data_IF_467224757852
#
_entry.id   IF_467224757852
#
_cell.length_a   1.000
_cell.length_b   1.000
_cell.length_c   1.000
_cell.angle_alpha   90.00
_cell.angle_beta   90.00
_cell.angle_gamma   90.00
#
_symmetry.space_group_name_H-M   'P 1'
#
loop_
_entity.id
_entity.type
_entity.pdbx_description
1 polymer ?
#
# COMPACT_ATOMS: atom_id res chain seq x y z
N UNK A 1 -3.07 -15.28 -28.06
CA UNK A 1 -2.65 -14.99 -26.78
C UNK A 1 -1.89 -13.29 -27.15
N UNK A 2 -1.20 -13.23 -27.95
CA UNK A 2 -1.34 -11.26 -27.86
C UNK A 2 -2.69 -10.78 -28.52
N UNK A 3 -3.40 -11.09 -28.29
CA UNK A 3 -4.84 -10.29 -28.90
C UNK A 3 -5.52 -9.94 -27.41
N UNK A 4 -5.44 -11.38 -26.40
CA UNK A 4 -6.10 -11.02 -24.97
C UNK A 4 -4.89 -9.93 -24.49
N UNK A 5 -3.50 -10.13 -24.22
CA UNK A 5 -2.69 -9.14 -23.81
C UNK A 5 -3.37 -7.92 -24.25
N UNK A 6 -3.55 -7.82 -25.62
CA UNK A 6 -4.05 -6.16 -26.12
C UNK A 6 -5.02 -5.77 -25.70
N UNK A 7 -6.12 -6.37 -25.57
CA UNK A 7 -7.26 -6.04 -24.58
C UNK A 7 -7.23 -5.79 -23.07
N UNK A 8 -6.03 -6.74 -22.60
CA UNK A 8 -5.81 -5.80 -20.85
C UNK A 8 -4.99 -4.85 -20.94
N UNK A 9 -4.16 -4.64 -22.19
CA UNK A 9 -3.61 -3.32 -21.75
C UNK A 9 -4.49 -2.36 -21.98
N UNK A 10 -5.52 -2.48 -23.07
CA UNK A 10 -5.89 -1.59 -23.90
C UNK A 10 -4.85 -0.59 -25.15
N UNK A 11 -5.44 0.43 -25.64
CA UNK A 11 -4.85 1.98 -26.38
C UNK A 11 -3.71 2.28 -25.77
N UNK A 12 -2.80 2.27 -26.86
CA UNK A 12 -1.28 2.97 -26.61
C UNK A 12 -1.36 4.14 -27.37
N UNK A 13 -1.01 4.99 -26.43
CA UNK A 13 -0.47 6.69 -26.84
C UNK A 13 0.75 6.85 -27.84
N UNK A 14 1.18 7.77 -28.32
CA UNK A 14 1.99 7.92 -29.11
C UNK A 14 3.73 8.09 -28.55
N UNK A 15 3.52 7.89 -26.27
CA UNK A 15 4.94 7.62 -25.88
C UNK A 15 5.01 6.75 -26.29
N UNK A 16 3.73 5.83 -25.91
CA UNK A 16 3.71 4.06 -25.77
C UNK A 16 2.70 3.55 -24.48
N UNK A 17 2.52 4.92 -23.70
CA UNK A 17 1.91 3.86 -22.22
C UNK A 17 0.55 3.50 -22.75
N UNK A 18 -0.07 3.34 -21.68
CA UNK A 18 -1.51 2.74 -21.51
C UNK A 18 -2.22 3.05 -20.64
N UNK A 19 -2.62 4.27 -20.62
CA UNK A 19 -3.16 5.42 -19.65
C UNK A 19 -4.67 5.43 -19.48
N UNK A 20 -5.32 3.82 -20.01
CA UNK A 20 -6.65 3.65 -19.80
C UNK A 20 -6.45 2.47 -18.98
N UNK A 21 -5.64 1.32 -19.00
CA UNK A 21 -5.68 1.02 -17.76
C UNK A 21 -5.37 0.75 -16.61
N UNK A 22 -6.51 0.51 -15.92
CA UNK A 22 -6.86 0.85 -14.56
C UNK A 22 -5.54 0.02 -13.25
N UNK A 23 -4.32 -0.21 -13.74
CA UNK A 23 -3.15 -0.43 -13.17
C UNK A 23 -1.49 -0.20 -13.42
N UNK A 24 -2.03 0.78 -14.67
CA UNK A 24 -0.98 1.74 -15.00
C UNK A 24 -0.20 2.97 -13.92
N UNK A 25 -1.28 3.38 -13.53
CA UNK A 25 -1.07 4.64 -12.79
C UNK A 25 -1.16 3.71 -11.08
N UNK A 26 0.13 4.68 -10.69
CA UNK A 26 -0.21 4.00 -8.78
C UNK A 26 -1.21 4.72 -7.82
N UNK A 27 -1.99 4.14 -7.07
CA UNK A 27 -3.18 4.65 -6.53
C UNK A 27 -2.70 5.51 -5.64
N UNK A 28 -3.65 6.82 -5.47
CA UNK A 28 -3.73 8.02 -4.62
C UNK A 28 -4.80 7.58 -3.65
N UNK A 29 -4.03 8.14 -2.27
CA UNK A 29 -5.27 8.21 -1.08
C UNK A 29 -4.96 7.18 -0.10
N UNK A 30 -4.17 6.55 0.09
CA UNK A 30 -3.16 5.49 0.83
C UNK A 30 -3.92 3.99 0.38
N UNK A 31 -4.82 4.05 -0.52
CA UNK A 31 -5.49 2.31 -0.87
C UNK A 31 -4.90 1.85 -1.95
N UNK A 32 -4.93 0.48 -2.01
CA UNK A 32 -3.83 -0.27 -2.75
C UNK A 32 -5.02 -0.18 -4.03
N UNK A 33 -4.51 -0.62 -5.46
CA UNK A 33 -5.83 -0.99 -6.44
C UNK A 33 -4.79 -2.16 -6.68
N UNK A 34 -5.12 -3.27 -6.18
CA UNK A 34 -4.58 -4.56 -6.47
C UNK A 34 -5.87 -5.60 -7.74
N UNK A 35 -5.33 -6.63 -8.16
CA UNK A 35 -5.74 -7.20 -9.74
C UNK A 35 -7.19 -7.96 -8.73
N UNK A 36 -6.85 -8.19 -7.67
CA UNK A 36 -8.24 -9.20 -6.76
C UNK A 36 -9.49 -8.05 -6.32
N UNK A 37 -9.23 -6.82 -7.36
CA UNK A 37 -10.70 -6.20 -6.32
C UNK A 37 -11.74 -5.75 -7.74
N UNK A 38 -10.96 -6.77 -8.55
CA UNK A 38 -11.88 -6.58 -10.30
C UNK A 38 -12.37 -8.33 -10.16
N UNK A 39 -13.15 -8.47 -10.44
CA UNK A 39 -13.93 -9.20 -10.94
C UNK A 39 -13.23 -10.29 -12.35
N UNK A 40 -12.17 -10.57 -12.23
CA UNK A 40 -11.59 -11.51 -13.26
C UNK A 40 -12.10 -12.79 -12.57
N UNK A 41 -12.94 -13.29 -13.75
CA UNK A 41 -13.40 -14.58 -13.71
C UNK A 41 -12.87 -15.36 -14.36
N UNK A 42 -12.25 -15.83 -13.99
CA UNK A 42 -10.41 -16.90 -13.90
C UNK A 42 -11.97 -17.95 -14.63
N UNK A 43 -12.63 -18.78 -14.48
CA UNK A 43 -14.04 -19.37 -15.02
C UNK A 43 -14.42 -19.24 -16.32
N UNK A 44 -14.05 -19.23 -17.51
CA UNK A 44 -14.95 -19.10 -18.63
C UNK A 44 -15.27 -20.78 -18.94
N UNK A 45 -15.91 -21.44 -18.63
CA UNK A 45 -16.27 -22.63 -18.85
C UNK A 45 -17.04 -22.40 -20.30
N UNK A 46 -17.40 -21.15 -20.29
CA UNK A 46 -17.96 -20.75 -21.78
C UNK A 46 -16.88 -20.25 -22.57
N UNK A 47 -16.45 -20.29 -23.87
CA UNK A 47 -15.24 -20.27 -24.81
C UNK A 47 -14.77 -18.93 -24.99
N UNK A 48 -15.71 -17.82 -24.29
CA UNK A 48 -15.37 -16.34 -24.44
C UNK A 48 -14.66 -15.92 -23.22
N UNK A 49 -13.64 -15.77 -23.79
CA UNK A 49 -12.13 -14.82 -22.76
C UNK A 49 -12.26 -14.10 -22.09
N UNK A 50 -11.95 -12.93 -20.81
CA UNK A 50 -12.23 -12.25 -20.48
C UNK A 50 -12.30 -11.01 -20.65
N UNK A 51 -14.02 -10.08 -20.89
CA UNK A 51 -13.96 -9.58 -21.16
C UNK A 51 -13.33 -7.92 -20.47
N UNK A 52 -12.22 -7.34 -20.83
CA UNK A 52 -11.61 -6.28 -19.87
C UNK A 52 -11.67 -5.37 -19.54
N UNK A 53 -12.91 -4.77 -21.11
CA UNK A 53 -13.72 -3.97 -21.10
C UNK A 53 -14.69 -3.58 -19.25
N UNK A 54 -15.64 -4.67 -19.07
CA UNK A 54 -16.25 -5.06 -18.48
C UNK A 54 -15.90 -5.04 -17.37
N UNK A 55 -14.91 -5.50 -16.83
CA UNK A 55 -14.09 -5.73 -15.80
C UNK A 55 -13.73 -4.33 -14.71
N UNK A 56 -13.30 -3.49 -16.29
CA UNK A 56 -12.87 -2.18 -15.62
C UNK A 56 -13.79 -1.37 -15.02
N UNK A 57 -15.16 -1.16 -16.38
CA UNK A 57 -16.27 -0.59 -15.99
C UNK A 57 -16.77 -0.60 -14.71
N UNK A 58 -17.41 -2.35 -14.27
CA UNK A 58 -17.74 -3.02 -13.51
C UNK A 58 -16.69 -2.44 -11.89
N UNK A 59 -15.89 -1.73 -11.97
CA UNK A 59 -15.41 -0.99 -10.48
C UNK A 59 -16.37 -0.43 -9.23
N UNK A 60 -17.00 -1.62 -8.74
CA UNK A 60 -17.95 -1.34 -8.21
C UNK A 60 -19.16 -2.40 -8.27
N UNK A 61 -19.21 -3.09 -9.09
CA UNK A 61 -20.57 -3.81 -9.39
C UNK A 61 -20.49 -5.65 -9.20
N UNK A 62 -20.26 -5.80 -8.29
CA UNK A 62 -20.88 -7.17 -7.47
C UNK A 62 -20.43 -6.93 -5.94
N UNK A 63 -21.13 -6.76 -4.82
CA UNK A 63 -21.29 -7.55 -3.90
C UNK A 63 -20.40 -8.35 -3.05
N UNK A 64 -19.38 -8.45 -3.29
CA UNK A 64 -18.12 -8.56 -2.47
C UNK A 64 -17.41 -7.18 -1.94
N UNK A 65 -17.31 -7.18 -0.48
CA UNK A 65 -16.76 -6.32 0.41
C UNK A 65 -15.10 -6.75 -0.35
N UNK A 66 -15.02 -5.34 -0.88
CA UNK A 66 -13.38 -5.52 -1.55
C UNK A 66 -12.30 -5.39 -0.52
N UNK A 67 -11.96 -6.56 -0.39
CA UNK A 67 -10.53 -6.53 0.35
C UNK A 67 -9.28 -5.73 -0.19
N UNK A 68 -9.23 -4.47 -0.17
CA UNK A 68 -7.99 -3.93 -0.53
C UNK A 68 -6.83 -4.01 -0.13
N UNK A 69 -6.83 -5.12 0.73
CA UNK A 69 -4.89 -5.50 1.28
C UNK A 69 -4.49 -7.12 0.53
N UNK A 70 -5.46 -7.33 -0.06
CA UNK A 70 -4.87 -8.52 -0.48
C UNK A 70 -4.60 -8.71 -2.20
N UNK A 71 -3.34 -8.98 -2.52
CA UNK A 71 -3.15 -8.86 -3.98
C UNK A 71 -3.31 -9.47 -4.33
N UNK A 72 -3.50 -10.82 -4.98
CA UNK A 72 -3.65 -12.24 -5.07
C UNK A 72 -4.80 -12.64 -5.06
N UNK A 73 -5.81 -12.73 -6.50
CA UNK A 73 -7.54 -13.15 -6.55
C UNK A 73 -7.72 -14.51 -5.68
N UNK A 74 -6.16 -15.56 -5.99
CA UNK A 74 -6.45 -17.00 -5.76
C UNK A 74 -5.68 -17.40 -4.71
N UNK A 75 -5.18 -16.07 -3.64
CA UNK A 75 -4.93 -16.66 -2.25
C UNK A 75 -5.32 -15.61 -1.02
N UNK A 76 -6.17 -15.62 -0.87
CA UNK A 76 -6.98 -14.83 0.59
C UNK A 76 -6.31 -14.39 1.22
N UNK A 77 -5.29 -15.22 1.95
CA UNK A 77 -4.26 -15.77 2.96
C UNK A 77 -2.98 -14.72 2.69
N UNK A 78 -2.54 -14.40 1.56
CA UNK A 78 -1.77 -12.95 1.88
C UNK A 78 -2.58 -11.96 1.94
N UNK A 79 -1.70 -11.14 2.49
CA UNK A 79 -2.65 -9.62 2.40
C UNK A 79 -1.41 -8.82 2.91
N UNK A 80 -1.45 -7.93 2.36
CA UNK A 80 -0.59 -6.29 2.28
C UNK A 80 -0.45 -6.03 3.86
N UNK A 81 0.91 -5.37 4.38
CA UNK A 81 0.91 -5.16 5.86
C UNK A 81 1.07 -3.66 5.77
N UNK A 82 0.74 -3.31 6.63
CA UNK A 82 -0.09 -1.45 6.27
C UNK A 82 1.61 -0.65 7.16
N UNK A 83 1.23 0.42 6.39
CA UNK A 83 2.31 1.41 6.38
C UNK A 83 2.86 1.92 7.23
N UNK A 84 3.68 2.26 8.28
CA UNK A 84 3.33 2.97 9.53
C UNK A 84 3.73 4.60 8.94
N UNK A 85 3.31 5.52 9.22
CA UNK A 85 3.39 6.70 9.08
C UNK A 85 4.54 7.42 9.20
N UNK A 86 5.23 8.11 8.76
CA UNK A 86 6.05 8.73 8.95
C UNK A 86 6.23 9.70 10.33
N UNK A 87 5.42 10.28 10.64
CA UNK A 87 5.48 10.97 11.86
C UNK A 87 5.17 9.85 12.84
N UNK A 88 4.68 8.60 12.94
CA UNK A 88 4.88 7.84 13.62
C UNK A 88 5.97 6.98 13.97
N UNK A 89 7.11 7.12 12.71
CA UNK A 89 8.30 6.43 13.09
C UNK A 89 9.07 7.96 13.59
N UNK A 90 9.04 9.03 13.54
CA UNK A 90 9.89 9.66 14.14
C UNK A 90 9.49 9.90 15.84
N UNK A 91 8.24 10.32 15.77
CA UNK A 91 7.86 9.50 17.51
C UNK A 91 8.46 8.36 18.35
N UNK A 92 8.74 7.23 17.36
CA UNK A 92 8.97 5.69 18.04
C UNK A 92 10.73 6.41 18.17
N UNK A 93 11.06 6.75 17.26
CA UNK A 93 12.55 7.55 17.69
C UNK A 93 12.83 7.97 18.73
N UNK A 94 12.06 9.26 18.66
CA UNK A 94 12.29 10.12 19.74
C UNK A 94 12.33 9.91 21.44
N UNK A 95 11.05 8.25 21.19
CA UNK A 95 10.50 7.83 22.83
C UNK A 95 11.83 6.91 23.29
N UNK A 96 12.52 6.23 22.55
CA UNK A 96 13.77 5.72 22.85
C UNK A 96 14.74 6.24 22.79
N UNK A 97 14.77 7.62 22.03
CA UNK A 97 16.67 8.47 22.31
C UNK A 97 16.79 9.19 22.96
N UNK A 98 15.36 10.09 23.72
CA UNK A 98 15.10 10.92 24.17
C UNK A 98 14.39 10.71 25.71
N UNK A 99 13.82 10.34 25.19
CA UNK A 99 12.46 9.55 26.65
C UNK A 99 13.39 8.28 27.39
N UNK A 100 14.34 8.18 26.98
CA UNK A 100 14.75 6.33 27.28
C UNK A 100 14.06 5.28 27.58
N UNK A 101 12.54 5.21 26.65
CA UNK A 101 11.70 4.23 26.74
C UNK A 101 12.16 3.24 26.42
N UNK A 102 11.82 1.86 26.44
CA UNK A 102 12.34 -0.04 26.36
C UNK A 102 11.76 0.55 25.04
N UNK A 103 11.99 -0.74 23.89
CA UNK A 103 11.82 -1.29 23.00
C UNK A 103 10.37 -2.31 23.19
N UNK A 104 9.99 -2.87 24.41
CA UNK A 104 9.28 -3.17 25.05
C UNK A 104 7.97 -2.43 25.04
N UNK A 105 8.51 -1.38 25.88
CA UNK A 105 7.67 -0.04 26.33
C UNK A 105 6.98 0.24 25.08
N UNK A 106 7.62 1.06 24.27
CA UNK A 106 7.22 1.30 23.13
C UNK A 106 6.53 0.51 21.76
N UNK A 107 6.83 -0.89 21.79
CA UNK A 107 5.98 -1.56 21.29
C UNK A 107 4.58 -2.24 21.73
N UNK A 108 4.16 -2.05 23.36
CA UNK A 108 2.74 -1.82 23.56
C UNK A 108 2.28 -0.59 23.13
N UNK A 109 2.99 0.21 23.48
CA UNK A 109 2.65 1.80 23.33
C UNK A 109 1.50 2.12 21.87
N UNK A 110 2.60 1.76 20.70
CA UNK A 110 2.43 1.81 19.47
C UNK A 110 1.52 0.17 18.81
N UNK A 111 1.49 -0.81 19.21
CA UNK A 111 0.91 -2.19 18.73
C UNK A 111 2.03 -2.48 17.77
N UNK A 112 2.99 -1.97 17.50
CA UNK A 112 4.16 -2.72 16.55
C UNK A 112 4.69 -3.84 16.85
N UNK A 113 5.30 -5.16 16.39
CA UNK A 113 6.18 -6.15 17.27
C UNK A 113 7.30 -4.61 17.60
N UNK A 114 8.45 -5.83 18.56
CA UNK A 114 9.60 -5.70 19.17
C UNK A 114 10.54 -5.62 18.04
N UNK A 115 10.77 -6.19 17.02
CA UNK A 115 11.65 -6.72 16.17
C UNK A 115 11.68 -5.25 15.27
N UNK A 116 10.46 -4.69 14.67
CA UNK A 116 9.44 -3.59 13.43
C UNK A 116 9.61 -2.30 14.23
N UNK A 117 10.03 -2.07 15.40
CA UNK A 117 10.40 -1.15 16.32
C UNK A 117 11.23 -1.12 16.46
N UNK A 118 12.63 -1.66 16.60
CA UNK A 118 14.09 -1.93 16.28
C UNK A 118 14.29 -1.44 15.03
N UNK A 119 13.84 -2.43 13.90
CA UNK A 119 13.61 -1.70 12.59
C UNK A 119 13.83 -0.38 12.15
N UNK A 120 12.33 -0.02 12.67
CA UNK A 120 12.22 1.52 12.69
C UNK A 120 13.12 2.63 13.44
N UNK A 121 13.57 2.16 14.32
CA UNK A 121 14.90 3.16 14.94
C UNK A 121 15.86 3.34 13.95
N UNK A 122 16.45 1.99 13.79
CA UNK A 122 17.78 1.79 12.89
C UNK A 122 17.86 2.62 11.47
N UNK A 123 16.72 2.26 10.82
CA UNK A 123 16.05 3.37 9.45
C UNK A 123 16.15 4.65 9.69
N UNK A 124 15.46 5.34 10.74
CA UNK A 124 15.32 6.51 11.16
C UNK A 124 16.34 7.21 11.27
N UNK A 125 17.01 6.60 11.81
CA UNK A 125 18.81 6.87 11.98
C UNK A 125 19.59 6.94 10.32
N UNK A 126 19.64 6.23 10.20
CA UNK A 126 20.36 5.94 8.61
C UNK A 126 19.22 7.17 7.84
N UNK A 127 18.18 7.55 8.04
CA UNK A 127 17.06 8.59 7.24
C UNK A 127 17.95 10.04 7.49
N UNK A 128 18.52 10.22 9.07
CA UNK A 128 18.20 11.08 9.44
C UNK A 128 20.13 11.54 8.77
N UNK A 129 20.95 10.49 8.91
CA UNK A 129 22.77 11.01 8.53
C UNK A 129 21.98 11.21 7.17
N UNK A 130 21.66 10.50 6.50
CA UNK A 130 21.47 10.89 5.09
C UNK A 130 20.85 12.23 4.79
N UNK A 131 20.08 12.48 5.57
CA UNK A 131 19.24 14.00 5.32
C UNK A 131 20.02 14.65 4.76
N UNK A 132 20.92 15.26 4.74
CA UNK A 132 22.09 15.98 4.27
C UNK A 132 22.47 15.31 2.72
N UNK A 133 22.31 14.77 2.19
CA UNK A 133 22.81 13.82 1.32
C UNK A 133 21.17 13.54 0.50
N UNK A 134 20.16 14.29 0.72
CA UNK A 134 18.50 13.21 -0.42
C UNK A 134 18.94 13.95 -1.59
N UNK A 135 19.05 13.28 -2.28
CA UNK A 135 18.27 13.83 -4.02
C UNK A 135 17.04 14.10 -4.07
N UNK A 136 16.53 14.99 -4.85
CA UNK A 136 15.27 15.12 -4.99
C UNK A 136 14.12 14.61 -5.89
N UNK A 137 15.35 13.67 -6.01
CA UNK A 137 14.19 12.25 -7.16
C UNK A 137 13.80 11.38 -5.93
N UNK A 138 14.65 11.10 -4.51
CA UNK A 138 13.91 10.08 -3.94
C UNK A 138 13.15 10.40 -2.92
N UNK A 139 12.31 11.90 -2.48
CA UNK A 139 11.39 12.47 -1.77
C UNK A 139 10.47 11.84 -2.30
N UNK A 140 9.72 12.43 -3.90
CA UNK A 140 8.93 12.27 -4.33
C UNK A 140 8.24 10.40 -4.84
N UNK A 141 9.21 9.42 -4.67
CA UNK A 141 9.30 8.51 -4.83
C UNK A 141 8.69 8.04 -3.63
N UNK A 142 9.35 8.21 -2.86
CA UNK A 142 8.92 8.03 -1.46
C UNK A 142 7.69 7.99 -1.41
N UNK A 143 7.37 9.32 -1.34
CA UNK A 143 5.79 9.81 -1.29
C UNK A 143 4.47 8.91 -2.34
N UNK A 144 4.84 8.82 -3.40
CA UNK A 144 4.14 7.67 -4.05
C UNK A 144 3.70 6.57 -3.53
N UNK A 145 5.50 6.14 -2.71
CA UNK A 145 5.08 5.04 -2.50
C UNK A 145 4.18 4.79 -1.45
N UNK A 146 4.18 5.39 -0.46
CA UNK A 146 3.50 5.36 0.67
C UNK A 146 2.11 5.75 0.33
N UNK A 147 1.47 6.97 -0.49
CA UNK A 147 0.35 7.09 -0.91
C UNK A 147 -0.20 5.59 -1.51
N UNK A 148 0.62 5.04 -2.34
CA UNK A 148 -0.02 3.40 -2.86
C UNK A 148 -0.29 2.84 -1.74
N UNK A 149 -0.03 2.44 -0.43
CA UNK A 149 -0.48 1.49 1.02
C UNK A 149 -1.25 1.90 1.84
N UNK A 150 -1.89 1.06 2.24
CA UNK A 150 -2.81 1.50 3.39
C UNK A 150 -1.67 1.51 4.36
N UNK A 151 -2.27 3.01 5.32
CA UNK A 151 -1.47 3.53 6.16
C UNK A 151 -2.14 3.10 7.50
N UNK A 152 -1.75 2.70 8.67
CA UNK A 152 -2.55 2.18 10.05
C UNK A 152 -2.26 3.54 10.95
N UNK A 153 -3.92 3.54 11.23
CA UNK A 153 -4.16 4.49 12.14
C UNK A 153 -4.09 3.60 13.45
N UNK A 154 -3.02 4.21 13.91
CA UNK A 154 -2.64 3.80 15.85
C UNK A 154 -3.48 4.75 16.46
N UNK A 155 -3.85 3.76 17.74
CA UNK A 155 -5.10 3.89 18.80
C UNK A 155 -4.16 5.30 19.55
N UNK A 156 -3.56 6.19 19.21
CA UNK A 156 -3.71 7.58 19.77
C UNK A 156 -4.47 8.22 20.03
N UNK A 157 -5.38 7.91 19.83
CA UNK A 157 -6.59 9.18 20.44
C UNK A 157 -7.69 8.73 21.30
N UNK A 158 -7.39 7.20 21.33
CA UNK A 158 -8.27 6.20 22.80
C UNK A 158 -8.24 6.67 24.29
N UNK A 159 -6.66 6.62 24.22
CA UNK A 159 -6.65 7.40 25.76
C UNK A 159 -6.47 8.85 26.20
N UNK A 160 -7.14 9.64 25.03
CA UNK A 160 -7.10 11.04 25.85
C UNK A 160 -9.01 11.71 25.94
N UNK A 161 -9.62 10.82 26.08
CA UNK A 161 -10.97 10.88 26.65
C UNK A 161 -11.28 10.05 27.57
N UNK A 162 -11.08 10.51 29.01
CA UNK A 162 -10.51 9.71 30.00
C UNK A 162 -10.42 10.96 31.02
N UNK A 163 -11.03 11.55 31.18
CA UNK A 163 -10.52 12.32 32.37
C UNK A 163 -12.15 13.13 33.08
#
# INVERSE_FOLDING_TARGET
MRSNLRRFLGPRNFKGFHLKNPFFFPPANKTTNYISQYAIRGDARDAKGVNWQKVFENRGAANREVNHLTPFATNPHTKTALAVPGVIKARIYEDITVNNASPQETSFKYGISVPRVEAIIELEAIRRKWQSEVSYIVVPYSDTLFESFSSEMMSYEKNSISL
#
